data_IF_999885824784
#
_entry.id   IF_999885824784
#
_cell.length_a   1.000
_cell.length_b   1.000
_cell.length_c   1.000
_cell.angle_alpha   90.00
_cell.angle_beta   90.00
_cell.angle_gamma   90.00
#
_symmetry.space_group_name_H-M   'P 1'
#
loop_
_entity.id
_entity.type
_entity.pdbx_description
1 polymer ?
#
# COMPACT_ATOMS: atom_id res chain seq x y z
N UNK A 1 3.80 22.15 6.11
CA UNK A 1 2.51 21.79 6.39
C UNK A 1 2.34 20.19 7.01
N UNK A 2 2.28 19.41 7.66
CA UNK A 2 1.89 18.17 8.39
C UNK A 2 0.80 17.75 7.44
N UNK A 3 0.84 16.98 6.92
CA UNK A 3 -0.06 15.76 5.91
C UNK A 3 -0.98 15.09 6.58
N UNK A 4 -2.07 15.42 7.34
CA UNK A 4 -2.88 14.31 7.71
C UNK A 4 -3.35 12.88 7.62
N UNK A 5 -2.78 12.74 6.09
CA UNK A 5 -2.78 10.89 5.68
C UNK A 5 -1.88 10.24 5.85
N UNK A 6 -0.67 11.09 5.79
CA UNK A 6 0.72 10.30 6.34
C UNK A 6 0.41 10.14 7.65
N UNK A 7 0.36 10.83 8.72
CA UNK A 7 0.52 11.25 9.90
C UNK A 7 -0.67 9.67 10.64
N UNK A 8 -1.54 9.86 9.64
CA UNK A 8 -2.83 8.68 9.85
C UNK A 8 -1.93 7.36 9.85
N UNK A 9 -1.31 7.13 8.61
CA UNK A 9 -0.54 6.31 7.47
C UNK A 9 0.43 5.61 8.43
N UNK A 10 1.65 6.38 9.55
CA UNK A 10 2.57 5.90 10.57
C UNK A 10 1.84 5.82 11.82
N UNK A 11 0.53 6.20 12.36
CA UNK A 11 -0.07 5.96 12.89
C UNK A 11 -0.54 4.76 12.74
N UNK A 12 -1.64 4.13 12.16
CA UNK A 12 -1.37 2.84 11.78
C UNK A 12 -0.46 2.05 11.55
N UNK A 13 0.60 1.96 11.28
CA UNK A 13 1.74 1.28 11.55
C UNK A 13 2.10 0.87 12.86
N UNK A 14 2.58 2.19 13.73
CA UNK A 14 3.07 2.00 14.84
C UNK A 14 1.63 1.52 16.26
N UNK A 15 0.34 1.67 15.59
CA UNK A 15 -0.31 0.86 16.75
C UNK A 15 0.10 -0.56 15.82
N UNK A 16 -0.28 -1.27 14.56
CA UNK A 16 0.14 -2.34 14.27
C UNK A 16 1.23 -3.19 15.24
N UNK A 17 2.11 -2.35 14.53
CA UNK A 17 3.25 -3.08 15.69
C UNK A 17 3.51 -3.20 16.66
N UNK A 18 2.69 -2.58 17.77
CA UNK A 18 2.13 -2.26 19.01
C UNK A 18 1.20 -3.63 19.68
N UNK A 19 0.69 -3.94 18.47
CA UNK A 19 -0.50 -5.13 18.42
C UNK A 19 -1.98 -4.53 19.18
N UNK A 20 -1.77 -3.16 19.42
CA UNK A 20 -2.83 -2.35 19.46
C UNK A 20 -4.09 -3.01 18.57
N UNK A 21 -5.28 -2.31 19.20
CA UNK A 21 -6.75 -2.41 18.49
C UNK A 21 -6.49 -1.12 17.25
N UNK A 22 -6.40 -1.93 15.94
CA UNK A 22 -6.44 -0.72 14.95
C UNK A 22 -7.74 -0.50 13.68
N UNK A 23 -8.90 -1.33 14.92
CA UNK A 23 -10.67 -1.27 13.86
C UNK A 23 -10.52 -0.18 13.70
N UNK A 24 -10.61 1.00 14.61
CA UNK A 24 -10.63 2.32 14.53
C UNK A 24 -10.18 3.20 13.80
N UNK A 25 -8.67 2.88 13.13
CA UNK A 25 -8.12 3.70 11.90
C UNK A 25 -8.54 2.62 10.92
N UNK A 26 -8.77 1.50 10.42
CA UNK A 26 -9.86 0.81 9.70
C UNK A 26 -10.98 1.70 9.45
N UNK A 27 -11.49 1.68 10.18
CA UNK A 27 -12.57 2.45 9.65
C UNK A 27 -12.49 3.77 9.41
N UNK A 28 -11.53 4.73 9.84
CA UNK A 28 -11.41 6.13 9.44
C UNK A 28 -10.45 5.64 8.13
N UNK A 29 -9.71 4.68 7.80
CA UNK A 29 -8.84 4.89 6.42
C UNK A 29 -9.88 4.15 5.37
N UNK A 30 -11.28 3.52 5.88
CA UNK A 30 -12.38 3.15 4.79
C UNK A 30 -13.16 3.97 4.56
N UNK A 31 -13.40 4.86 5.34
CA UNK A 31 -14.28 6.39 5.02
C UNK A 31 -13.68 7.55 4.37
N UNK A 32 -12.80 7.34 4.46
CA UNK A 32 -11.93 8.92 3.83
C UNK A 32 -12.43 8.64 2.35
N UNK A 33 -12.65 10.55 1.44
CA UNK A 33 -13.09 10.29 0.50
C UNK A 33 -11.34 10.30 -0.45
N UNK A 34 -11.79 9.46 -1.77
CA UNK A 34 -10.99 9.08 -2.96
C UNK A 34 -10.06 10.20 -2.79
N UNK A 35 -10.99 11.43 -3.30
CA UNK A 35 -10.46 12.67 -4.24
C UNK A 35 -9.96 13.73 -3.56
N UNK A 36 -10.16 13.37 -1.91
CA UNK A 36 -9.14 14.09 -1.08
C UNK A 36 -8.12 13.57 -0.57
N UNK A 37 -8.28 12.28 -0.96
CA UNK A 37 -6.63 11.26 -1.06
C UNK A 37 -5.64 12.00 -2.00
N UNK A 38 -6.35 11.84 -3.20
CA UNK A 38 -5.64 12.16 -4.28
C UNK A 38 -5.03 13.27 -4.29
N UNK A 39 -6.06 14.54 -3.63
CA UNK A 39 -5.48 15.85 -3.71
C UNK A 39 -4.53 16.31 -2.52
N UNK A 40 -4.52 15.30 -1.53
CA UNK A 40 -3.55 15.38 -0.47
C UNK A 40 -1.99 14.68 -0.59
N UNK A 41 -1.85 13.54 -1.30
CA UNK A 41 -0.94 12.98 -2.07
C UNK A 41 -0.43 13.78 -3.19
N UNK A 42 -0.24 14.54 -3.37
CA UNK A 42 0.12 15.58 -4.70
C UNK A 42 1.40 14.75 -5.01
N UNK A 43 2.00 15.14 -4.22
CA UNK A 43 3.62 14.18 -5.07
C UNK A 43 4.05 12.66 -4.37
N UNK A 44 4.86 12.30 -5.67
CA UNK A 44 4.60 10.96 -5.65
C UNK A 44 5.65 10.58 -3.95
N UNK A 45 6.38 11.56 -3.50
CA UNK A 45 7.27 11.01 -1.94
C UNK A 45 5.93 10.90 -0.80
N UNK A 46 5.05 11.72 -0.83
CA UNK A 46 3.75 11.78 -0.21
C UNK A 46 2.90 10.14 -0.73
N UNK A 47 2.71 10.01 -1.72
CA UNK A 47 1.77 8.72 -1.60
C UNK A 47 2.72 7.28 -1.68
N UNK A 48 4.65 7.07 -2.22
CA UNK A 48 5.65 6.12 -1.58
C UNK A 48 5.06 6.01 -0.03
N UNK A 49 5.61 7.46 0.92
CA UNK A 49 5.09 6.89 2.46
C UNK A 49 4.36 6.73 2.58
N UNK A 50 2.86 7.47 2.28
CA UNK A 50 1.56 6.44 2.67
C UNK A 50 1.15 4.94 2.50
N UNK A 51 1.84 4.98 0.85
CA UNK A 51 1.06 3.72 0.53
C UNK A 51 2.46 2.59 1.74
N UNK A 52 3.38 2.63 1.53
CA UNK A 52 4.53 1.94 1.92
C UNK A 52 4.16 1.60 3.70
N UNK A 53 3.29 3.22 4.49
CA UNK A 53 3.18 2.42 5.73
C UNK A 53 2.03 1.42 5.94
N UNK A 54 1.01 1.32 4.86
CA UNK A 54 -0.54 0.84 4.43
C UNK A 54 0.36 -0.59 4.33
N UNK A 55 1.08 -0.77 3.18
CA UNK A 55 1.22 -1.78 2.75
C UNK A 55 1.96 -2.79 4.03
N UNK A 56 3.04 -2.51 4.59
CA UNK A 56 3.64 -2.93 5.75
C UNK A 56 2.41 -3.35 7.16
N UNK A 57 1.73 -2.16 7.40
CA UNK A 57 0.78 -2.31 8.26
C UNK A 57 -0.19 -3.89 8.30
N UNK A 58 -0.36 -3.83 6.88
CA UNK A 58 -1.69 -4.80 6.53
C UNK A 58 -0.43 -5.90 6.47
N UNK A 59 0.63 -6.21 6.18
CA UNK A 59 1.66 -7.29 5.73
C UNK A 59 1.63 -7.64 7.50
N UNK A 60 1.82 -7.26 8.25
CA UNK A 60 1.84 -7.43 9.82
C UNK A 60 0.99 -8.53 10.43
N UNK A 61 -0.61 -7.47 10.34
CA UNK A 61 -1.82 -8.20 10.66
C UNK A 61 -1.64 -9.65 10.04
N UNK A 62 -1.28 -9.56 8.43
CA UNK A 62 -2.08 -10.74 7.68
C UNK A 62 -0.75 -12.07 7.91
N UNK A 63 0.33 -11.68 8.65
CA UNK A 63 1.51 -12.54 9.09
C UNK A 63 0.89 -13.19 10.63
N UNK A 64 0.34 -12.52 11.26
CA UNK A 64 -0.27 -13.13 12.51
C UNK A 64 -1.76 -13.13 12.34
N UNK A 65 -2.47 -13.70 11.61
CA UNK A 65 -3.50 -14.55 11.03
C UNK A 65 -2.81 -16.19 11.11
N UNK A 66 -3.43 -16.84 11.53
CA UNK A 66 -3.12 -18.31 11.18
C UNK A 66 -3.52 -18.75 9.56
N UNK A 67 -2.55 -18.92 9.20
CA UNK A 67 -1.81 -18.79 7.97
C UNK A 67 -2.98 -19.67 7.02
N UNK A 68 -3.29 -18.71 6.12
CA UNK A 68 -4.29 -19.51 4.59
C UNK A 68 -3.08 -20.08 3.98
N UNK A 69 -3.68 -21.46 3.48
CA UNK A 69 -2.70 -22.57 2.56
C UNK A 69 -2.29 -21.98 1.54
N UNK A 70 -2.26 -20.79 0.67
CA UNK A 70 -2.72 -20.54 -0.75
C UNK A 70 -1.97 -18.68 -0.73
N UNK A 71 -2.58 -17.98 -1.98
CA UNK A 71 -1.48 -16.59 -2.56
C UNK A 71 -2.55 -15.48 -1.95
N UNK A 72 -2.31 -15.93 -0.21
CA UNK A 72 -2.54 -14.37 0.63
C UNK A 72 -2.40 -12.74 0.29
N UNK A 73 -1.14 -12.78 -0.51
CA UNK A 73 -0.98 -11.62 -0.88
C UNK A 73 -2.63 -11.06 -2.22
N UNK A 74 -2.94 -11.69 -2.79
CA UNK A 74 -4.25 -11.42 -3.86
C UNK A 74 -5.61 -11.41 -3.71
N UNK A 75 -5.87 -11.41 -2.43
CA UNK A 75 -6.99 -11.83 -1.53
C UNK A 75 -7.29 -10.25 -1.26
N UNK A 76 -8.51 -9.73 -1.76
CA UNK A 76 -8.87 -7.85 -1.60
C UNK A 76 -9.38 -7.93 -0.40
N UNK A 77 -8.93 -7.73 0.77
CA UNK A 77 -9.26 -7.06 2.04
C UNK A 77 -8.61 -6.25 2.42
N UNK A 78 -7.98 -5.45 2.28
CA UNK A 78 -7.72 -3.74 2.40
C UNK A 78 -8.70 -2.76 1.59
N UNK A 79 -9.49 -2.38 3.14
CA UNK A 79 -10.10 -1.38 2.89
C UNK A 79 -10.08 0.08 3.00
N UNK A 80 -9.77 1.05 1.94
CA UNK A 80 -9.06 1.79 1.61
C UNK A 80 -10.27 2.89 1.03
N UNK A 81 -10.55 4.27 1.47
CA UNK A 81 -11.39 5.27 0.92
C UNK A 81 -12.62 4.56 0.17
N UNK A 82 -13.52 3.54 0.82
CA UNK A 82 -14.99 2.30 -0.25
C UNK A 82 -13.76 1.74 -1.19
N UNK A 83 -12.57 1.29 -1.55
CA UNK A 83 -12.20 0.56 -2.12
C UNK A 83 -11.68 -0.42 -1.49
N UNK A 84 -11.96 -1.69 -2.63
CA UNK A 84 -11.07 -2.82 -1.90
C UNK A 84 -10.13 -3.30 -2.96
N UNK A 85 -8.37 -3.44 -2.06
CA UNK A 85 -7.25 -3.60 -1.93
C UNK A 85 -7.00 -4.90 -1.67
N UNK A 86 -5.73 -5.75 -2.68
CA UNK A 86 -5.16 -6.79 -1.99
C UNK A 86 -3.79 -6.00 -1.76
N UNK A 87 -3.04 -6.72 -1.22
CA UNK A 87 -1.61 -6.20 -1.21
C UNK A 87 -0.26 -6.48 -2.32
N UNK A 88 -1.27 -7.50 -3.32
CA UNK A 88 -0.33 -7.39 -4.58
C UNK A 88 -0.73 -6.47 -5.40
N UNK A 89 -2.31 -5.31 -5.20
CA UNK A 89 -2.38 -4.47 -5.60
C UNK A 89 -1.54 -3.58 -5.38
N UNK A 90 -1.65 -2.88 -4.12
CA UNK A 90 -0.73 -1.53 -3.72
C UNK A 90 0.62 -2.00 -4.02
N UNK A 91 1.55 -3.16 -3.61
CA UNK A 91 2.95 -3.30 -4.05
C UNK A 91 2.59 -3.57 -5.80
N UNK A 92 2.46 -4.25 -6.44
CA UNK A 92 2.71 -4.16 -8.30
C UNK A 92 1.81 -3.02 -9.05
N UNK A 93 0.55 -2.56 -8.13
CA UNK A 93 -0.28 -1.34 -9.03
C UNK A 93 0.34 -0.08 -8.19
N UNK A 94 0.38 0.35 -7.08
CA UNK A 94 0.72 1.81 -6.91
C UNK A 94 2.41 2.06 -6.37
N UNK A 95 2.68 1.03 -5.87
CA UNK A 95 4.17 1.51 -5.34
C UNK A 95 5.32 1.33 -6.73
N UNK A 96 4.96 0.17 -7.42
CA UNK A 96 6.09 -0.44 -8.35
C UNK A 96 5.48 -0.30 -9.56
N UNK A 97 4.31 0.11 -10.28
CA UNK A 97 3.70 0.41 -11.00
C UNK A 97 4.15 -0.30 -12.39
N UNK A 98 3.79 -1.45 -12.36
CA UNK A 98 4.72 -2.71 -12.74
C UNK A 98 4.81 -2.39 -14.55
N UNK A 99 5.84 -1.98 -14.92
CA UNK A 99 5.41 -2.01 -16.93
C UNK A 99 5.73 -3.03 -17.25
N UNK A 100 5.21 -3.91 -17.59
CA UNK A 100 5.10 -5.15 -18.39
C UNK A 100 6.37 -4.73 -19.56
N UNK A 101 7.50 -5.25 -19.94
CA UNK A 101 8.12 -5.08 -21.18
C UNK A 101 7.56 -6.39 -22.24
N UNK A 102 6.34 -5.53 -22.92
CA UNK A 102 5.92 -6.41 -23.93
C UNK A 102 6.54 -5.91 -25.95
N UNK A 103 7.70 -6.74 -25.98
CA UNK A 103 8.34 -6.79 -27.33
C UNK A 103 9.60 -5.45 -26.62
N UNK A 104 8.87 -3.95 -27.61
CA UNK A 104 10.29 -3.25 -27.53
C UNK A 104 9.44 -1.94 -26.49
N UNK A 105 8.07 -2.65 -26.53
CA UNK A 105 7.80 -1.35 -25.53
C UNK A 105 7.37 -1.71 -23.90
N UNK A 106 6.81 -0.54 -23.41
CA UNK A 106 6.57 -0.83 -21.76
C UNK A 106 5.74 -0.56 -21.48
N UNK A 107 4.42 -1.37 -20.85
CA UNK A 107 3.32 -0.89 -21.12
C UNK A 107 2.57 -1.55 -19.65
N UNK A 108 2.08 -0.38 -18.73
CA UNK A 108 1.71 -0.95 -17.49
C UNK A 108 0.36 -1.39 -17.47
N UNK A 109 0.30 -2.88 -16.40
CA UNK A 109 -0.31 -4.01 -16.67
C UNK A 109 -2.12 -3.53 -16.70
N UNK A 110 -2.56 -3.38 -17.72
CA UNK A 110 -3.71 -3.11 -18.55
C UNK A 110 -4.64 -3.54 -17.59
N UNK A 111 -4.61 -4.93 -16.69
CA UNK A 111 -5.70 -4.94 -16.11
C UNK A 111 -5.72 -4.50 -14.16
N UNK A 112 -5.56 -3.48 -14.14
CA UNK A 112 -4.87 -2.75 -12.63
C UNK A 112 -6.13 -1.95 -13.09
N UNK A 113 -7.25 -2.58 -12.07
CA UNK A 113 -8.12 -1.10 -11.92
C UNK A 113 -7.94 0.13 -11.59
N UNK A 114 -8.59 0.93 -11.97
CA UNK A 114 -8.81 2.30 -12.49
C UNK A 114 -7.99 3.23 -11.40
N UNK A 115 -8.87 2.53 -9.96
CA UNK A 115 -8.63 3.48 -8.91
C UNK A 115 -7.04 3.19 -8.25
N UNK A 116 -6.58 2.11 -8.80
CA UNK A 116 -5.25 1.56 -8.40
C UNK A 116 -4.37 2.78 -9.58
N UNK A 117 -4.65 2.78 -10.81
CA UNK A 117 -4.18 4.01 -11.86
C UNK A 117 -3.57 4.97 -11.36
N UNK A 118 -4.83 5.43 -10.90
CA UNK A 118 -5.30 6.99 -10.77
C UNK A 118 -3.84 7.88 -9.13
N UNK A 119 -4.13 6.50 -7.66
CA UNK A 119 -3.35 6.29 -6.79
C UNK A 119 -1.58 6.04 -6.93
N UNK A 120 -1.85 5.83 -8.18
CA UNK A 120 -0.28 4.81 -8.48
C UNK A 120 0.97 6.55 -8.57
N UNK A 121 2.08 6.07 -8.17
CA UNK A 121 3.15 6.99 -8.32
C UNK A 121 3.84 6.92 -9.63
N UNK A 122 4.10 8.52 -10.20
CA UNK A 122 4.51 8.44 -11.48
C UNK A 122 6.15 8.04 -11.80
N UNK A 123 7.13 8.11 -10.98
CA UNK A 123 8.56 7.42 -11.12
C UNK A 123 8.73 6.13 -9.70
N UNK A 124 8.59 5.42 -10.94
CA UNK A 124 8.76 3.79 -10.39
C UNK A 124 10.51 4.25 -9.53
N UNK A 125 10.99 4.52 -8.62
CA UNK A 125 12.08 4.39 -7.92
C UNK A 125 12.67 2.46 -7.86
N UNK A 126 13.43 1.78 -8.13
CA UNK A 126 13.72 0.57 -7.76
C UNK A 126 14.22 0.65 -6.29
N UNK A 127 14.71 1.72 -5.29
CA UNK A 127 15.09 2.00 -4.19
C UNK A 127 14.10 1.23 -3.27
N UNK A 128 13.05 1.11 -3.43
CA UNK A 128 11.49 1.19 -3.18
C UNK A 128 12.21 -0.46 -2.66
N UNK A 129 12.57 -1.39 -3.52
CA UNK A 129 12.25 -2.84 -3.25
C UNK A 129 13.17 -3.13 -2.37
N UNK A 130 14.29 -2.35 -1.95
CA UNK A 130 15.55 -2.73 -1.00
C UNK A 130 14.89 -2.72 -0.01
N UNK A 131 14.30 -1.34 0.59
CA UNK A 131 13.73 -1.06 2.04
C UNK A 131 12.41 -2.19 2.18
N UNK A 132 11.86 -2.85 1.36
CA UNK A 132 10.93 -3.72 1.72
C UNK A 132 11.80 -5.33 1.92
N UNK A 133 12.89 -5.20 1.48
CA UNK A 133 13.38 -6.66 1.56
C UNK A 133 14.60 -6.75 3.28
N UNK A 134 14.81 -4.86 3.45
CA UNK A 134 15.80 -5.19 4.51
C UNK A 134 15.23 -5.54 5.62
N UNK A 135 14.02 -5.23 6.10
CA UNK A 135 13.38 -5.97 6.83
C UNK A 135 12.87 -6.90 7.06
N UNK A 136 13.31 -8.63 6.09
CA UNK A 136 12.89 -9.43 6.26
C UNK A 136 14.54 -10.26 6.79
N UNK A 137 15.56 -9.49 6.61
CA UNK A 137 16.68 -10.03 7.52
C UNK A 137 17.38 -9.98 8.28
N UNK A 138 16.75 -9.25 9.52
CA UNK A 138 17.26 -9.23 10.94
C UNK A 138 16.32 -9.59 12.19
N UNK A 139 16.12 -11.53 12.21
CA UNK A 139 15.83 -11.92 13.25
C UNK A 139 17.05 -13.11 12.61
N UNK A 140 18.03 -13.03 13.27
CA UNK A 140 19.00 -14.14 13.45
C UNK A 140 19.81 -13.93 14.97
#
# INVERSE_FOLDING_TARGET
MINYYIELSERFLAETILGNDTASLKRELYYMKLSSLERRLDTDDLKKTFWINIYNAFSIIIQNEPKPKGSILKYKRIKIAYNLFSLNDIELGILKKQKYKVGFLYVTNPFLPKHVLRLSINNTDDSILLKLNTKKATVK
#
